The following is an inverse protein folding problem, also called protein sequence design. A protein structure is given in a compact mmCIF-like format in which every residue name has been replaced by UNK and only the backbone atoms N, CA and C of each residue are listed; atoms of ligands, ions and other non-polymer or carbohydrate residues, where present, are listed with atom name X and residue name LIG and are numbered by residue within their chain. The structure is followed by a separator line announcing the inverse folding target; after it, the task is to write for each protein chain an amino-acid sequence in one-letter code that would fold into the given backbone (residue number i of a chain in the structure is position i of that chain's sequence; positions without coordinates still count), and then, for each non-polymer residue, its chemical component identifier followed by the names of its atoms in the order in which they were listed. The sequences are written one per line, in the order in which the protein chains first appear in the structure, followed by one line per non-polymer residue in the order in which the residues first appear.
data_IF_378071865193
#
_entry.id   IF_378071865193
#
_cell.length_a   1.000
_cell.length_b   1.000
_cell.length_c   1.000
_cell.angle_alpha   90.00
_cell.angle_beta   90.00
_cell.angle_gamma   90.00
#
_symmetry.space_group_name_H-M   'P 1'
#
loop_
_entity.id
_entity.type
_entity.pdbx_description
1 polymer ?
#
# COMPACT_ATOMS: atom_id res chain seq x y z
N UNK A 1 9.25 -25.48 26.16
CA UNK A 1 8.43 -25.52 25.10
C UNK A 1 7.86 -24.20 25.14
N UNK A 2 7.96 -23.23 24.26
CA UNK A 2 6.42 -22.28 24.08
C UNK A 2 5.40 -22.46 23.18
N UNK A 3 4.06 -22.31 24.04
CA UNK A 3 2.67 -22.80 23.60
C UNK A 3 2.03 -21.54 23.39
N UNK A 4 1.76 -20.77 21.91
CA UNK A 4 0.74 -19.92 21.70
C UNK A 4 -0.53 -20.40 21.82
N UNK A 5 -2.08 -19.78 22.71
CA UNK A 5 -3.10 -19.96 23.31
C UNK A 5 -3.97 -18.62 22.98
N UNK A 6 -4.30 -19.18 21.69
CA UNK A 6 -5.68 -18.28 21.40
C UNK A 6 -7.19 -17.76 22.37
N UNK A 7 -7.23 -16.44 22.65
CA UNK A 7 -7.71 -15.46 23.23
C UNK A 7 -8.08 -14.56 22.95
N UNK A 8 -9.38 -14.02 23.15
CA UNK A 8 -10.25 -12.56 22.72
C UNK A 8 -9.64 -11.85 23.91
N UNK A 9 -9.11 -10.97 23.97
CA UNK A 9 -8.61 -9.49 24.54
C UNK A 9 -9.98 -8.39 24.80
N UNK A 10 -11.04 -8.45 25.39
CA UNK A 10 -11.97 -6.93 25.54
C UNK A 10 -11.91 -6.29 26.67
N UNK A 11 -11.71 -5.23 26.68
CA UNK A 11 -12.34 -4.27 27.74
C UNK A 11 -10.71 -4.20 29.15
N UNK A 12 -10.06 -4.80 28.70
CA UNK A 12 -8.85 -5.22 29.48
C UNK A 12 -8.82 -6.69 30.41
N UNK A 13 -9.99 -7.24 29.64
CA UNK A 13 -9.97 -8.76 30.31
C UNK A 13 -9.60 -9.72 28.84
N UNK A 14 -8.58 -10.94 29.34
CA UNK A 14 -8.06 -11.60 28.18
C UNK A 14 -8.78 -13.14 28.29
N UNK A 15 -9.53 -13.78 27.66
CA UNK A 15 -10.82 -14.75 27.79
C UNK A 15 -9.96 -15.86 26.99
N UNK A 16 -9.69 -16.97 27.45
CA UNK A 16 -8.54 -18.17 26.32
C UNK A 16 -9.73 -18.67 25.92
N UNK A 17 -9.93 -19.18 24.50
CA UNK A 17 -10.42 -19.74 24.06
C UNK A 17 -10.44 -21.72 23.87
N UNK A 18 -9.33 -22.04 24.78
CA UNK A 18 -8.47 -23.21 24.59
C UNK A 18 -8.33 -23.52 26.41
N UNK A 19 -8.63 -24.38 26.81
CA UNK A 19 -7.96 -24.86 28.43
C UNK A 19 -6.35 -24.87 28.16
N UNK A 20 -5.87 -24.08 29.23
CA UNK A 20 -4.45 -23.61 29.58
C UNK A 20 -4.01 -24.67 30.14
N UNK A 21 -2.56 -25.28 29.39
CA UNK A 21 -2.35 -26.48 30.29
C UNK A 21 -1.76 -26.50 32.14
N UNK A 22 -1.98 -27.28 32.84
CA UNK A 22 -2.13 -26.93 34.34
C UNK A 22 -1.05 -26.72 34.95
N UNK A 23 -0.95 -25.07 34.98
CA UNK A 23 0.39 -24.17 35.24
C UNK A 23 -0.11 -23.53 36.42
N UNK A 24 0.36 -23.31 38.10
CA UNK A 24 0.41 -22.85 39.15
C UNK A 24 -0.20 -21.47 38.74
N UNK A 25 1.28 -20.98 38.12
CA UNK A 25 1.46 -19.69 38.22
C UNK A 25 2.67 -19.69 37.22
N UNK A 26 2.54 -18.80 35.81
CA UNK A 26 3.26 -18.61 34.84
C UNK A 26 3.09 -17.42 34.44
N UNK A 27 4.60 -16.52 33.64
CA UNK A 27 4.66 -15.23 32.97
C UNK A 27 4.09 -16.05 31.61
N UNK A 28 3.49 -14.86 31.29
CA UNK A 28 3.13 -15.04 29.84
C UNK A 28 2.97 -14.10 28.75
N UNK A 29 3.70 -13.83 27.66
CA UNK A 29 3.86 -12.65 26.82
C UNK A 29 2.17 -12.88 25.63
N UNK A 30 1.87 -12.09 25.74
CA UNK A 30 0.39 -11.48 25.05
C UNK A 30 0.32 -10.24 23.53
N UNK A 31 0.63 -11.46 22.75
CA UNK A 31 0.96 -10.38 21.56
C UNK A 31 -0.40 -10.47 20.60
N UNK A 32 -0.92 -9.20 20.24
CA UNK A 32 -1.64 -8.55 19.68
C UNK A 32 -1.64 -9.29 17.82
N UNK A 33 -2.66 -10.33 17.54
CA UNK A 33 -2.19 -9.90 15.96
C UNK A 33 -3.08 -9.03 14.89
N UNK A 34 -2.70 -8.11 14.76
CA UNK A 34 -2.90 -6.58 13.73
C UNK A 34 -3.35 -7.48 12.20
N UNK A 35 -4.10 -7.76 12.32
CA UNK A 35 -4.95 -7.92 10.63
C UNK A 35 -5.23 -6.74 10.01
N UNK A 36 -3.88 -6.47 9.42
CA UNK A 36 -3.83 -4.71 8.41
C UNK A 36 -4.76 -5.53 7.61
N UNK A 37 -5.94 -4.36 7.64
CA UNK A 37 -7.06 -4.25 6.98
C UNK A 37 -6.27 -4.05 5.18
N UNK A 38 -6.90 -5.05 4.44
CA UNK A 38 -5.78 -4.63 2.77
C UNK A 38 -6.67 -3.45 2.77
N UNK A 39 -5.23 -2.78 2.81
CA UNK A 39 -5.41 -1.20 2.11
C UNK A 39 -5.90 -1.29 0.88
N UNK A 40 -7.53 -0.54 0.65
CA UNK A 40 -7.62 -1.14 -0.95
C UNK A 40 -6.71 -0.23 -1.66
N UNK A 41 -6.47 -1.72 -2.72
CA UNK A 41 -4.82 -1.37 -3.67
C UNK A 41 -5.53 -0.09 -4.64
N UNK A 42 -5.28 1.31 -4.72
CA UNK A 42 -5.36 2.20 -5.63
C UNK A 42 -4.49 0.88 -7.18
N UNK A 43 -6.50 1.39 -7.68
CA UNK A 43 -6.21 0.26 -9.12
C UNK A 43 -5.12 0.97 -10.18
N UNK A 44 -3.67 0.38 -10.22
CA UNK A 44 -2.49 0.12 -11.03
C UNK A 44 -3.26 0.65 -11.98
N UNK A 45 -2.59 2.27 -12.42
CA UNK A 45 -2.72 2.73 -13.57
C UNK A 45 -1.54 1.99 -14.83
N UNK A 46 -1.89 1.55 -16.05
CA UNK A 46 -0.80 1.22 -16.68
C UNK A 46 0.34 2.59 -17.37
N UNK A 47 1.61 2.73 -17.08
CA UNK A 47 2.30 3.65 -17.80
C UNK A 47 2.28 4.46 -18.90
N UNK A 48 1.46 3.23 -19.99
CA UNK A 48 0.84 3.92 -21.41
C UNK A 48 -0.39 5.01 -20.74
N UNK A 49 -0.83 4.96 -20.37
CA UNK A 49 -1.89 5.92 -19.85
C UNK A 49 -1.75 7.18 -18.99
N UNK A 50 -0.43 7.00 -17.94
CA UNK A 50 -0.43 7.87 -16.89
C UNK A 50 0.50 8.99 -18.34
N UNK A 51 1.27 8.74 -19.76
CA UNK A 51 2.09 9.63 -20.30
C UNK A 51 0.82 10.18 -21.22
N UNK A 52 -0.86 9.65 -21.62
CA UNK A 52 -1.54 9.94 -22.05
C UNK A 52 -1.76 11.00 -21.09
N UNK A 53 -2.47 11.34 -19.92
CA UNK A 53 -2.56 11.85 -18.98
C UNK A 53 -2.19 13.21 -18.77
N UNK A 54 -0.72 12.79 -18.96
CA UNK A 54 0.53 13.99 -18.20
C UNK A 54 0.77 14.64 -20.26
N UNK A 55 0.11 14.36 -21.10
CA UNK A 55 -0.23 14.40 -22.72
C UNK A 55 -1.12 15.57 -22.14
N UNK A 56 -2.11 15.69 -21.79
CA UNK A 56 -3.69 16.19 -21.66
C UNK A 56 -3.49 17.76 -21.10
N UNK A 57 -2.79 18.39 -22.37
CA UNK A 57 -2.97 19.62 -22.20
C UNK A 57 -1.68 20.42 -22.93
N UNK A 58 -0.91 19.51 -23.37
CA UNK A 58 -0.03 19.92 -24.38
C UNK A 58 -0.27 20.27 -25.50
N UNK A 59 -0.08 21.21 -25.90
CA UNK A 59 -0.63 21.56 -27.46
C UNK A 59 0.82 21.59 -28.12
N UNK A 60 0.79 20.12 -28.84
CA UNK A 60 2.11 19.96 -29.57
C UNK A 60 1.74 21.04 -30.92
N UNK A 61 2.35 22.05 -30.90
CA UNK A 61 1.92 23.24 -32.51
C UNK A 61 3.03 22.47 -33.31
N UNK A 62 2.30 21.61 -34.32
CA UNK A 62 3.12 21.64 -35.49
C UNK A 62 3.39 22.61 -36.48
N UNK A 63 4.63 22.73 -36.63
CA UNK A 63 4.37 23.70 -38.05
C UNK A 63 3.99 23.30 -39.12
N UNK A 64 3.34 24.65 -40.29
CA UNK A 64 2.77 24.27 -41.29
C UNK A 64 4.27 23.86 -42.40
N UNK A 65 5.15 24.47 -41.85
CA UNK A 65 6.17 24.66 -42.40
C UNK A 65 7.66 23.18 -41.98
N UNK A 66 7.68 22.41 -42.60
CA UNK A 66 8.82 20.98 -41.97
C UNK A 66 9.84 21.83 -41.81
N UNK A 67 10.67 23.02 -42.05
CA UNK A 67 11.93 23.47 -42.19
C UNK A 67 11.75 24.26 -40.93
N UNK A 68 10.69 24.64 -40.60
CA UNK A 68 10.45 25.56 -39.37
C UNK A 68 11.08 25.01 -37.62
N UNK A 69 12.09 25.49 -37.24
CA UNK A 69 12.14 24.77 -35.79
C UNK A 69 11.19 24.41 -34.92
N UNK A 70 11.17 23.55 -34.43
CA UNK A 70 10.44 23.53 -33.36
C UNK A 70 11.07 24.06 -31.82
N UNK A 71 10.06 24.75 -31.23
CA UNK A 71 10.00 25.55 -30.39
C UNK A 71 10.79 25.24 -29.05
N UNK A 72 9.89 23.95 -28.82
CA UNK A 72 9.94 23.16 -28.00
C UNK A 72 11.35 22.30 -27.49
N UNK A 73 12.22 22.23 -28.77
CA UNK A 73 13.47 21.44 -28.64
C UNK A 73 14.34 22.64 -28.18
N UNK A 74 14.38 23.99 -28.34
CA UNK A 74 15.12 24.81 -27.95
C UNK A 74 15.92 25.00 -27.07
N UNK A 75 15.35 24.22 -25.80
CA UNK A 75 15.89 23.85 -24.78
C UNK A 75 17.26 22.20 -24.60
N UNK A 76 17.20 21.69 -25.22
CA UNK A 76 17.56 20.76 -26.08
C UNK A 76 18.97 20.48 -26.99
N UNK A 77 18.96 21.29 -27.47
CA UNK A 77 19.70 22.03 -28.76
C UNK A 77 20.69 22.97 -27.88
#
# INVERSE_FOLDING_TARGET
MYTAIKGIYENGVLTFLEPVPNLEKSEVLVMFLNEEKPTKTKKRIPGSLKRLGELQGKRYSIPDDFNEPLDDLKEYM
#
